data_IF_369976108010
#
_entry.id   IF_369976108010
#
_cell.length_a   1.000
_cell.length_b   1.000
_cell.length_c   1.000
_cell.angle_alpha   90.00
_cell.angle_beta   90.00
_cell.angle_gamma   90.00
#
_symmetry.space_group_name_H-M   'P 1'
#
loop_
_entity.id
_entity.type
_entity.pdbx_description
1 polymer ?
#
# COMPACT_ATOMS: atom_id res chain seq x y z
N UNK A 1 0.13 -11.20 0.53
CA UNK A 1 -0.27 -10.28 1.81
C UNK A 1 0.75 -9.19 1.67
N UNK A 2 0.52 -7.96 2.05
CA UNK A 2 1.13 -7.00 2.20
C UNK A 2 1.82 -6.79 3.66
N UNK A 3 3.27 -6.61 3.22
CA UNK A 3 4.65 -6.54 4.01
C UNK A 3 4.37 -6.08 5.53
N UNK A 4 4.57 -6.18 6.94
CA UNK A 4 4.82 -5.57 7.72
C UNK A 4 6.37 -5.39 8.48
N UNK A 5 7.02 -4.05 8.23
CA UNK A 5 7.96 -3.51 8.70
C UNK A 5 7.60 -2.96 10.09
N UNK A 6 8.32 -3.49 11.10
CA UNK A 6 8.78 -3.35 12.68
C UNK A 6 10.14 -3.21 13.14
N UNK A 7 10.48 -1.94 13.16
CA UNK A 7 11.63 -1.02 13.37
C UNK A 7 12.17 -1.75 14.83
N UNK A 8 11.83 -1.50 15.48
CA UNK A 8 12.35 -2.79 16.80
C UNK A 8 12.59 -3.87 16.70
N UNK A 9 12.54 -4.77 16.13
CA UNK A 9 13.10 -5.54 15.47
C UNK A 9 14.75 -5.80 15.51
N UNK A 10 15.01 -4.93 15.08
CA UNK A 10 16.38 -4.35 14.42
C UNK A 10 17.10 -3.27 15.44
N UNK A 11 15.96 -2.38 15.51
CA UNK A 11 16.68 -1.07 15.83
C UNK A 11 16.64 -0.55 17.51
N UNK A 12 15.65 -1.62 18.10
CA UNK A 12 14.90 -2.00 19.26
C UNK A 12 13.65 -0.60 19.80
N UNK A 13 13.48 -0.10 20.93
CA UNK A 13 12.73 1.24 20.86
C UNK A 13 13.17 2.41 20.49
N UNK A 14 12.75 2.70 19.41
CA UNK A 14 12.46 4.20 18.68
C UNK A 14 11.51 4.98 18.23
N UNK A 15 11.41 6.36 18.39
CA UNK A 15 10.70 7.15 18.15
C UNK A 15 9.78 6.74 16.63
N UNK A 16 9.86 5.71 16.33
CA UNK A 16 9.38 5.58 14.99
C UNK A 16 9.48 5.73 13.67
N UNK A 17 10.75 6.46 13.87
CA UNK A 17 10.89 8.08 12.67
C UNK A 17 11.95 7.14 11.84
N UNK A 18 12.17 7.27 10.53
CA UNK A 18 13.13 6.66 9.96
C UNK A 18 14.40 7.77 9.65
N UNK A 19 14.93 7.69 10.24
CA UNK A 19 16.23 9.01 10.39
C UNK A 19 17.41 8.51 9.79
N UNK A 20 17.72 7.39 9.31
CA UNK A 20 19.01 7.26 8.87
C UNK A 20 19.23 6.30 7.65
N UNK A 21 20.43 5.84 6.97
CA UNK A 21 19.92 5.03 5.79
C UNK A 21 19.83 3.56 6.35
N UNK A 22 20.46 3.35 7.22
CA UNK A 22 20.60 1.92 7.80
C UNK A 22 18.68 1.48 8.10
N UNK A 23 18.31 2.21 8.69
CA UNK A 23 16.49 1.74 8.71
C UNK A 23 16.08 1.93 7.46
N UNK A 24 16.48 3.04 6.76
CA UNK A 24 16.14 3.17 5.41
C UNK A 24 15.79 1.44 4.26
N UNK A 25 17.24 1.46 4.65
CA UNK A 25 17.85 -0.04 3.99
C UNK A 25 16.90 -1.16 4.47
N UNK A 26 16.86 -0.96 5.53
CA UNK A 26 15.87 -2.11 6.42
C UNK A 26 14.42 -2.03 6.24
N UNK A 27 14.19 -0.72 6.14
CA UNK A 27 12.79 -0.79 5.54
C UNK A 27 12.35 -0.75 3.96
N UNK A 28 13.32 -1.00 3.08
CA UNK A 28 13.60 -1.42 1.47
C UNK A 28 13.48 -3.22 1.17
N UNK A 29 14.54 -3.33 2.35
CA UNK A 29 14.19 -4.98 2.41
C UNK A 29 13.24 -5.69 3.04
N UNK A 30 12.63 -5.06 3.68
CA UNK A 30 11.18 -5.74 3.99
C UNK A 30 10.09 -5.29 2.81
N UNK A 31 9.83 -4.22 1.94
CA UNK A 31 9.19 -3.61 1.00
C UNK A 31 9.37 -4.84 0.40
N UNK A 32 10.71 -5.20 -0.19
CA UNK A 32 10.89 -6.18 -1.23
C UNK A 32 10.36 -5.88 -2.51
N UNK A 33 9.93 -7.00 -3.54
CA UNK A 33 9.45 -6.24 -4.70
C UNK A 33 7.95 -5.84 -4.66
N UNK A 34 7.51 -6.13 -3.27
CA UNK A 34 6.06 -5.18 -3.59
C UNK A 34 5.76 -3.83 -3.15
N UNK A 35 4.75 -3.26 -3.82
CA UNK A 35 4.26 -2.01 -3.75
C UNK A 35 3.68 -1.47 -2.78
N UNK A 36 4.02 -1.87 -1.48
CA UNK A 36 3.51 -1.37 -0.35
C UNK A 36 3.83 -2.12 0.73
N UNK A 37 4.72 -1.41 1.93
CA UNK A 37 4.90 -2.28 3.03
C UNK A 37 4.30 -1.17 4.33
N UNK A 38 3.49 -1.74 5.28
CA UNK A 38 3.22 -1.37 6.32
C UNK A 38 4.28 -1.00 7.90
N UNK A 39 4.36 0.36 8.32
CA UNK A 39 5.28 0.30 9.31
C UNK A 39 4.58 0.34 10.55
N UNK A 40 4.58 -0.28 11.20
CA UNK A 40 4.34 -0.91 12.32
C UNK A 40 4.32 0.80 13.53
N UNK A 41 3.09 1.08 13.47
CA UNK A 41 2.61 2.21 14.79
C UNK A 41 2.98 3.65 13.78
N UNK A 42 3.54 3.38 12.54
CA UNK A 42 3.47 4.76 11.83
C UNK A 42 2.66 4.82 10.62
N UNK A 43 2.23 4.07 9.83
CA UNK A 43 1.50 4.03 8.39
C UNK A 43 2.25 2.97 8.02
N UNK A 44 2.52 3.39 6.52
CA UNK A 44 2.80 2.91 5.30
C UNK A 44 3.47 3.63 4.39
N UNK A 45 4.75 2.71 3.61
CA UNK A 45 5.42 3.27 2.78
C UNK A 45 4.72 2.41 1.20
N UNK A 46 5.03 3.20 0.38
CA UNK A 46 4.26 2.72 -1.03
C UNK A 46 5.29 3.34 -2.18
N UNK A 47 5.33 2.96 -2.99
CA UNK A 47 5.89 2.70 -4.53
C UNK A 47 5.28 2.57 -5.60
N UNK A 48 5.81 3.32 -6.55
CA UNK A 48 5.37 2.68 -8.37
C UNK A 48 6.45 3.72 -9.55
N UNK A 49 6.03 3.11 -10.19
CA UNK A 49 7.30 3.56 -11.39
C UNK A 49 6.71 5.25 -11.53
N UNK A 50 5.36 5.63 -11.52
CA UNK A 50 5.05 6.87 -11.65
C UNK A 50 4.45 7.40 -10.06
N UNK A 51 4.33 8.73 -10.29
CA UNK A 51 3.31 9.15 -9.56
C UNK A 51 1.98 8.70 -9.30
N UNK A 52 1.43 8.70 -10.70
CA UNK A 52 0.33 7.92 -10.12
C UNK A 52 -0.22 6.77 -10.25
N UNK A 53 0.88 6.10 -9.91
CA UNK A 53 0.99 4.71 -9.66
C UNK A 53 1.11 4.33 -8.20
N UNK A 54 1.75 5.13 -7.70
CA UNK A 54 1.70 5.32 -6.11
C UNK A 54 0.81 5.93 -5.45
N UNK A 55 0.11 6.93 -6.16
CA UNK A 55 -1.19 7.24 -5.30
C UNK A 55 -1.96 6.79 -5.57
N UNK A 56 -2.37 6.13 -6.57
CA UNK A 56 -3.56 4.88 -6.89
C UNK A 56 -3.34 3.92 -5.91
N UNK A 57 -2.45 3.04 -5.60
CA UNK A 57 -1.76 2.22 -4.23
C UNK A 57 -2.24 2.99 -3.56
N UNK A 58 -1.98 3.71 -2.82
CA UNK A 58 -2.07 4.39 -1.73
C UNK A 58 -3.39 4.53 -1.45
N UNK A 59 -4.28 4.94 -2.13
CA UNK A 59 -5.62 5.47 -2.02
C UNK A 59 -6.61 4.15 -1.96
N UNK A 60 -6.14 3.25 -3.10
CA UNK A 60 -6.97 1.86 -3.03
C UNK A 60 -6.45 1.00 -1.63
N UNK A 61 -5.02 0.80 -0.77
CA UNK A 61 -4.72 0.46 0.33
C UNK A 61 -5.70 0.58 1.14
N UNK A 62 -5.67 2.06 1.29
CA UNK A 62 -6.65 2.39 2.95
C UNK A 62 -7.94 2.37 2.48
N UNK A 63 -8.66 2.18 1.14
CA UNK A 63 -10.27 1.97 0.65
C UNK A 63 -10.55 0.32 0.99
N UNK A 64 -9.51 -0.39 0.78
CA UNK A 64 -9.38 -1.68 0.85
C UNK A 64 -9.63 -2.32 2.32
N UNK A 65 -8.07 -1.65 3.28
CA UNK A 65 -8.54 -1.76 4.68
C UNK A 65 -9.43 -1.90 5.39
N UNK A 66 -10.03 -0.28 4.56
CA UNK A 66 -11.69 -0.38 5.93
C UNK A 66 -12.84 -0.72 5.15
N UNK A 67 -12.51 -1.69 3.96
CA UNK A 67 -13.56 -2.54 4.09
C UNK A 67 -13.32 -3.81 3.54
N UNK A 68 -12.04 -4.22 4.26
CA UNK A 68 -12.09 -5.58 5.16
C UNK A 68 -11.92 -5.36 6.60
N UNK A 69 -11.81 -4.48 7.38
CA UNK A 69 -12.54 -4.13 8.60
C UNK A 69 -13.78 -4.05 8.69
N UNK A 70 -14.65 -3.96 8.34
CA UNK A 70 -15.89 -3.24 7.93
C UNK A 70 -16.47 -5.37 7.95
N UNK A 71 -16.14 -5.86 6.60
CA UNK A 71 -16.37 -7.03 6.46
C UNK A 71 -16.12 -7.71 7.82
N UNK A 72 -15.21 -7.68 8.69
CA UNK A 72 -14.41 -8.53 9.36
C UNK A 72 -15.23 -8.36 10.76
N UNK A 73 -16.26 -7.65 10.88
CA UNK A 73 -17.39 -7.26 11.69
C UNK A 73 -18.70 -8.08 11.74
N UNK A 74 -19.03 -8.52 10.30
CA UNK A 74 -19.87 -9.39 9.70
C UNK A 74 -19.66 -11.09 9.65
N UNK A 75 -18.21 -11.27 9.82
CA UNK A 75 -17.75 -12.77 9.66
C UNK A 75 -16.29 -12.72 9.16
N UNK A 76 -16.14 -13.98 8.63
CA UNK A 76 -14.60 -13.76 8.04
C UNK A 76 -14.82 -13.44 6.35
N UNK A 77 -14.07 -12.86 6.12
CA UNK A 77 -14.05 -11.87 5.13
C UNK A 77 -13.02 -12.49 4.07
N UNK A 78 -13.88 -12.73 2.68
CA UNK A 78 -13.86 -13.70 1.60
C UNK A 78 -12.87 -13.08 0.59
N UNK A 79 -11.51 -13.87 0.93
CA UNK A 79 -10.11 -12.69 -0.26
C UNK A 79 -10.70 -13.69 -1.52
N UNK A 80 -9.81 -12.67 -2.72
CA UNK A 80 -9.71 -13.10 -3.93
C UNK A 80 -8.17 -14.27 -3.43
N UNK A 81 -8.75 -15.59 -4.70
CA UNK A 81 -7.68 -16.41 -5.35
C UNK A 81 -6.67 -15.65 -6.08
N UNK A 82 -4.95 -16.22 -5.45
CA UNK A 82 -4.13 -15.52 -6.84
C UNK A 82 -4.24 -15.35 -7.80
N UNK A 83 -4.81 -16.45 -8.65
CA UNK A 83 -5.61 -16.19 -10.25
C UNK A 83 -6.53 -15.33 -10.76
N UNK A 84 -7.63 -14.71 -9.28
CA UNK A 84 -8.22 -13.80 -9.39
C UNK A 84 -7.18 -12.30 -9.27
N UNK A 85 -6.39 -12.56 -8.61
CA UNK A 85 -5.39 -11.13 -8.27
C UNK A 85 -4.21 -11.04 -9.32
N UNK A 86 -3.97 -12.19 -10.44
CA UNK A 86 -3.39 -12.04 -11.51
C UNK A 86 -4.02 -11.40 -12.74
N UNK A 87 -5.34 -11.97 -12.59
CA UNK A 87 -6.32 -11.30 -13.68
C UNK A 87 -7.11 -9.53 -13.49
N UNK A 88 -7.11 -9.27 -12.48
CA UNK A 88 -7.25 -8.03 -11.78
C UNK A 88 -6.30 -7.31 -11.52
N UNK A 89 -4.67 -7.59 -11.55
CA UNK A 89 -3.54 -6.90 -11.74
C UNK A 89 -3.44 -5.86 -13.15
N UNK A 90 -3.73 -7.12 -14.55
CA UNK A 90 -3.23 -6.13 -15.51
C UNK A 90 -4.69 -4.98 -15.76
N UNK A 91 -5.79 -5.26 -15.51
CA UNK A 91 -6.90 -3.83 -15.29
C UNK A 91 -6.52 -3.18 -14.34
N UNK A 92 -6.24 -3.23 -13.25
CA UNK A 92 -5.81 -2.58 -12.32
C UNK A 92 -4.71 -1.15 -12.43
N UNK A 93 -3.84 -1.77 -13.19
CA UNK A 93 -2.22 -0.79 -13.86
C UNK A 93 -2.21 -0.89 -15.42
N UNK A 94 -4.02 -1.14 -15.87
CA UNK A 94 -3.88 -0.48 -16.85
C UNK A 94 -3.63 1.03 -16.95
N UNK A 95 -3.41 1.53 -18.55
CA UNK A 95 -3.13 3.10 -18.73
C UNK A 95 -4.86 3.96 -18.62
N UNK A 96 -5.76 2.98 -18.89
CA UNK A 96 -7.03 3.95 -18.75
C UNK A 96 -7.66 3.40 -17.47
N UNK A 97 -7.43 2.57 -16.97
CA UNK A 97 -7.76 2.57 -15.28
C UNK A 97 -7.16 3.80 -14.46
N UNK A 98 -5.83 3.89 -14.29
CA UNK A 98 -4.93 4.74 -14.17
C UNK A 98 -5.31 6.29 -14.35
N UNK A 99 -5.12 6.87 -15.81
CA UNK A 99 -5.66 7.69 -16.71
C UNK A 99 -7.15 8.21 -15.51
N UNK A 100 -7.92 7.55 -15.66
CA UNK A 100 -9.78 7.64 -14.86
C UNK A 100 -9.55 8.00 -13.54
N UNK A 101 -8.61 6.81 -12.93
CA UNK A 101 -8.33 7.40 -11.18
C UNK A 101 -7.85 8.49 -11.36
N UNK A 102 -6.35 9.07 -12.03
CA UNK A 102 -5.87 9.90 -11.68
C UNK A 102 -6.77 11.41 -11.81
N UNK A 103 -7.57 11.79 -12.85
CA UNK A 103 -7.99 12.73 -13.58
C UNK A 103 -9.57 13.07 -12.78
N UNK A 104 -9.69 12.15 -12.12
CA UNK A 104 -11.06 11.91 -10.89
C UNK A 104 -10.27 13.13 -9.70
N UNK A 105 -9.33 12.40 -9.33
CA UNK A 105 -8.11 13.27 -7.91
C UNK A 105 -8.23 14.62 -8.19
N UNK A 106 -7.30 14.48 -9.46
CA UNK A 106 -6.49 16.13 -9.72
C UNK A 106 -8.23 16.83 -9.72
N UNK A 107 -9.01 16.45 -10.46
CA UNK A 107 -10.25 17.37 -10.60
C UNK A 107 -10.90 17.34 -9.32
N UNK A 108 -10.95 16.94 -8.20
CA UNK A 108 -11.58 16.79 -6.55
C UNK A 108 -9.98 17.85 -5.78
N UNK A 109 -8.83 18.10 -5.95
CA UNK A 109 -7.62 18.64 -5.62
C UNK A 109 -7.95 20.39 -6.20
N UNK A 110 -8.51 20.24 -7.47
CA UNK A 110 -8.80 21.72 -7.79
C UNK A 110 -9.61 22.29 -7.65
N UNK A 111 -10.65 21.93 -6.92
CA UNK A 111 -12.17 22.34 -6.85
C UNK A 111 -12.42 22.29 -5.28
#
# INVERSE_FOLDING_TARGET
TVPVWDIRLKFGDTNMLVLNLEQGRDLAECLGSNTMVLMRGHGSTVVGKRIEEAVMVAIYACLNARIQMAASQSGSPQFLTDREIEFTRDVFYSEISMNRAWDYWVRKCTT
#
